data_IF_479940764267
#
_entry.id   IF_479940764267
#
_cell.length_a   1.000
_cell.length_b   1.000
_cell.length_c   1.000
_cell.angle_alpha   90.00
_cell.angle_beta   90.00
_cell.angle_gamma   90.00
#
_symmetry.space_group_name_H-M   'P 1'
#
loop_
_entity.id
_entity.type
_entity.pdbx_description
1 polymer ?
#
# COMPACT_ATOMS: atom_id res chain seq x y z
N UNK A 1 0.67 -1.26 -21.97
CA UNK A 1 -1.10 -1.52 -22.00
C UNK A 1 -1.37 -2.55 -22.04
N UNK A 2 -2.54 -2.47 -20.82
CA UNK A 2 -3.33 -3.58 -20.50
C UNK A 2 -4.93 -3.44 -21.20
N UNK A 3 -5.64 -4.41 -21.32
CA UNK A 3 -7.19 -4.21 -21.82
C UNK A 3 -7.95 -4.91 -20.81
N UNK A 4 -8.82 -4.35 -20.21
CA UNK A 4 -9.25 -4.59 -18.84
C UNK A 4 -10.51 -5.28 -19.25
N UNK A 5 -10.88 -5.11 -20.40
CA UNK A 5 -12.38 -6.36 -21.00
C UNK A 5 -11.70 -7.52 -21.26
N UNK A 6 -10.53 -7.87 -21.41
CA UNK A 6 -9.55 -9.14 -21.22
C UNK A 6 -9.52 -9.39 -20.18
N UNK A 7 -8.96 -9.12 -19.12
CA UNK A 7 -8.15 -8.89 -18.32
C UNK A 7 -9.15 -8.90 -17.10
N UNK A 8 -10.41 -8.55 -16.80
CA UNK A 8 -11.75 -8.46 -15.79
C UNK A 8 -12.67 -9.15 -16.39
N UNK A 9 -12.85 -9.67 -17.77
CA UNK A 9 -14.05 -9.87 -18.27
C UNK A 9 -15.15 -8.87 -18.47
N UNK A 10 -14.29 -7.31 -18.65
CA UNK A 10 -15.48 -6.24 -18.71
C UNK A 10 -16.31 -6.22 -20.52
N UNK A 11 -17.58 -6.72 -20.11
CA UNK A 11 -18.52 -6.05 -21.65
C UNK A 11 -18.50 -4.87 -21.81
N UNK A 12 -17.52 -4.24 -22.45
CA UNK A 12 -18.13 -2.88 -22.89
C UNK A 12 -17.91 -3.12 -24.48
N UNK A 13 -18.27 -2.16 -25.23
CA UNK A 13 -18.35 -2.01 -26.88
C UNK A 13 -17.08 -1.68 -27.36
N UNK A 14 -16.40 -0.22 -26.57
CA UNK A 14 -15.16 0.68 -26.90
C UNK A 14 -13.95 -0.32 -26.10
N UNK A 15 -12.42 -0.41 -26.55
CA UNK A 15 -11.18 -0.88 -25.71
C UNK A 15 -11.40 -0.03 -24.15
N UNK A 16 -11.15 -0.86 -23.21
CA UNK A 16 -11.12 -0.05 -21.89
C UNK A 16 -9.52 -0.36 -21.32
N UNK A 17 -8.44 0.89 -21.57
CA UNK A 17 -7.34 0.77 -21.46
C UNK A 17 -7.03 0.96 -20.45
N UNK A 18 -5.75 0.55 -19.68
CA UNK A 18 -4.84 1.27 -18.54
C UNK A 18 -3.42 1.09 -19.28
N UNK A 19 -2.76 2.50 -19.54
CA UNK A 19 -1.29 2.74 -19.48
C UNK A 19 -0.80 3.03 -18.24
N UNK A 20 0.84 2.82 -18.27
CA UNK A 20 1.62 3.33 -17.46
C UNK A 20 2.48 3.67 -17.65
N UNK A 21 2.80 4.98 -17.06
CA UNK A 21 4.14 6.04 -18.06
C UNK A 21 4.27 5.99 -19.65
N UNK A 22 3.26 6.06 -19.92
CA UNK A 22 3.09 6.17 -21.44
C UNK A 22 2.26 7.51 -21.86
N UNK A 23 2.38 8.60 -21.19
CA UNK A 23 1.87 10.11 -21.30
C UNK A 23 1.77 10.51 -22.46
N UNK A 24 2.91 10.57 -23.37
CA UNK A 24 3.21 10.98 -24.52
C UNK A 24 2.35 10.26 -25.79
N UNK A 25 2.09 8.96 -25.44
CA UNK A 25 1.76 8.42 -26.59
C UNK A 25 -0.15 8.14 -26.89
N UNK A 26 -0.28 8.67 -25.76
CA UNK A 26 -2.03 8.91 -25.45
C UNK A 26 -2.85 9.99 -26.01
N UNK A 27 -3.89 10.14 -27.13
CA UNK A 27 -4.48 11.50 -27.69
C UNK A 27 -5.33 11.61 -26.17
N UNK A 28 -4.77 12.63 -25.72
CA UNK A 28 -5.65 13.39 -24.41
C UNK A 28 -7.28 13.00 -25.13
N UNK A 29 -7.66 13.12 -25.59
CA UNK A 29 -9.50 12.94 -26.03
C UNK A 29 -9.77 11.65 -25.69
N UNK A 30 -9.25 11.17 -25.52
CA UNK A 30 -9.21 9.16 -24.60
C UNK A 30 -9.16 8.76 -23.60
N UNK A 31 -8.77 9.80 -23.27
CA UNK A 31 -8.19 9.45 -21.54
C UNK A 31 -9.62 9.53 -20.86
N UNK A 32 -9.88 8.89 -19.89
CA UNK A 32 -11.07 8.74 -19.05
C UNK A 32 -10.42 9.20 -17.73
N UNK A 33 -9.40 9.03 -17.38
CA UNK A 33 -9.01 9.26 -15.95
C UNK A 33 -7.22 9.12 -15.90
N UNK A 34 -6.77 10.17 -14.60
CA UNK A 34 -5.09 10.09 -14.79
C UNK A 34 -5.08 9.56 -13.27
N UNK A 35 -4.21 9.07 -13.27
CA UNK A 35 -3.89 8.67 -11.69
C UNK A 35 -2.09 8.78 -11.46
N UNK A 36 -1.83 9.40 -10.46
CA UNK A 36 -0.31 9.38 -9.59
C UNK A 36 -0.16 8.75 -8.94
N UNK A 37 0.10 7.32 -8.96
CA UNK A 37 1.00 6.53 -7.80
C UNK A 37 2.48 6.60 -7.49
N UNK A 38 3.03 6.31 -6.48
CA UNK A 38 3.97 6.00 -6.11
C UNK A 38 4.40 4.56 -5.34
N UNK A 39 5.24 4.16 -6.06
CA UNK A 39 5.72 2.71 -6.20
C UNK A 39 6.86 2.65 -5.03
N UNK A 40 6.73 1.93 -3.92
CA UNK A 40 8.18 1.85 -3.17
C UNK A 40 9.07 1.16 -3.97
N UNK A 41 10.27 1.74 -4.07
CA UNK A 41 11.56 0.99 -4.46
C UNK A 41 12.47 0.13 -3.41
N UNK A 42 12.76 -0.80 -3.95
CA UNK A 42 13.50 -1.91 -3.20
C UNK A 42 15.18 -1.26 -3.53
N UNK A 43 15.92 -1.21 -2.13
CA UNK A 43 16.63 -1.05 -1.63
C UNK A 43 17.38 -1.38 -0.20
N UNK A 44 18.92 -1.32 -0.17
CA UNK A 44 19.18 -2.11 1.17
C UNK A 44 19.34 -1.28 2.36
N UNK A 45 18.60 0.67 2.06
CA UNK A 45 18.91 0.78 3.14
C UNK A 45 17.27 1.02 3.31
N UNK A 46 16.41 0.44 3.16
CA UNK A 46 14.63 0.25 3.21
C UNK A 46 14.48 -1.19 4.15
N UNK A 47 15.36 -2.17 3.35
CA UNK A 47 15.79 -3.56 4.33
C UNK A 47 16.00 -3.21 5.76
N UNK A 48 17.08 -2.36 6.22
CA UNK A 48 17.70 -2.07 7.13
C UNK A 48 16.78 -0.94 7.98
N UNK A 49 16.06 -0.18 7.33
CA UNK A 49 15.08 0.97 8.41
C UNK A 49 13.63 -0.38 8.29
N UNK A 50 12.95 -1.42 7.89
CA UNK A 50 12.34 -2.07 8.08
C UNK A 50 12.07 -3.10 8.88
N UNK A 51 14.01 -3.66 9.58
CA UNK A 51 13.96 -4.14 10.42
C UNK A 51 14.16 -3.85 11.89
N UNK A 52 13.93 -2.47 11.66
CA UNK A 52 13.90 -1.40 12.75
C UNK A 52 12.53 -1.23 13.39
N UNK A 53 11.32 -1.76 12.61
CA UNK A 53 10.15 -1.67 12.95
C UNK A 53 10.17 -1.67 14.49
N UNK A 54 10.42 -2.60 15.04
CA UNK A 54 10.09 -3.20 16.47
C UNK A 54 10.36 -2.08 17.69
N UNK A 55 11.53 -0.93 16.91
CA UNK A 55 11.83 0.36 17.78
C UNK A 55 11.07 1.58 17.88
N UNK A 56 10.28 1.55 17.09
CA UNK A 56 9.21 2.19 17.03
C UNK A 56 7.51 2.39 17.47
N UNK A 57 7.71 0.89 17.09
CA UNK A 57 5.76 0.28 17.69
C UNK A 57 5.59 0.61 18.93
N UNK A 58 4.12 1.30 18.79
CA UNK A 58 4.14 1.57 20.46
C UNK A 58 4.53 2.50 21.69
N UNK A 59 5.42 3.09 20.84
CA UNK A 59 5.89 4.21 21.70
C UNK A 59 5.00 5.05 21.22
N UNK A 60 5.46 6.47 22.84
CA UNK A 60 4.52 7.19 22.60
C UNK A 60 2.78 7.06 22.07
N UNK A 61 2.49 6.18 22.16
CA UNK A 61 0.98 5.43 22.02
C UNK A 61 0.58 5.55 20.48
N UNK A 62 1.49 5.47 19.99
CA UNK A 62 1.33 5.20 18.32
C UNK A 62 1.82 3.94 17.95
N UNK A 63 1.29 3.53 16.88
CA UNK A 63 1.63 2.13 15.92
C UNK A 63 1.84 2.45 14.36
N UNK A 64 2.53 1.87 13.29
CA UNK A 64 2.72 2.64 12.20
C UNK A 64 2.14 1.08 11.76
N UNK A 65 2.05 1.20 10.62
CA UNK A 65 1.34 -0.23 9.58
C UNK A 65 1.14 0.60 8.30
N UNK A 66 1.63 -0.05 7.40
CA UNK A 66 1.46 0.24 5.77
C UNK A 66 2.02 -1.17 5.18
N UNK A 67 1.96 -1.19 4.23
CA UNK A 67 2.13 -1.85 2.76
C UNK A 67 4.35 -1.58 2.46
N UNK A 68 4.20 -0.73 3.21
CA UNK A 68 5.78 -0.39 3.11
C UNK A 68 6.84 -0.87 3.93
N UNK A 69 6.04 -1.66 4.87
CA UNK A 69 6.38 -2.38 6.33
C UNK A 69 6.96 -3.82 5.62
N UNK A 70 6.29 -4.20 4.06
CA UNK A 70 6.93 -5.67 3.65
C UNK A 70 7.51 -5.15 1.87
N UNK A 71 7.01 -5.86 1.01
CA UNK A 71 7.61 -5.66 -0.19
C UNK A 71 6.76 -4.65 -0.78
N UNK A 72 5.50 -4.20 -0.33
CA UNK A 72 4.75 -3.91 -0.80
C UNK A 72 3.42 -3.73 -1.59
N UNK A 73 2.93 -4.62 -1.38
CA UNK A 73 1.46 -5.66 -1.90
C UNK A 73 0.95 -5.52 -0.74
N UNK A 74 -0.84 -5.87 -0.90
CA UNK A 74 -1.89 -5.65 -0.60
C UNK A 74 -1.53 -6.40 1.08
N UNK A 75 -1.43 -7.40 0.91
CA UNK A 75 -0.89 -8.52 2.11
C UNK A 75 -0.36 -7.99 2.82
N UNK A 76 1.25 -7.19 2.47
CA UNK A 76 2.07 -6.56 3.38
C UNK A 76 1.36 -5.21 4.30
N UNK A 77 0.56 -4.81 3.45
CA UNK A 77 -0.87 -3.53 4.53
C UNK A 77 -1.51 -4.37 4.97
N UNK A 78 -2.00 -5.70 4.67
CA UNK A 78 -2.87 -6.23 5.88
C UNK A 78 -2.22 -6.59 7.20
N UNK A 79 -0.83 -7.21 7.11
CA UNK A 79 -0.52 -7.83 7.97
C UNK A 79 0.05 -6.94 8.82
N UNK A 80 0.74 -5.69 8.48
CA UNK A 80 0.97 -4.63 9.22
C UNK A 80 0.16 -4.53 9.37
N UNK A 81 -1.26 -3.71 8.98
CA UNK A 81 -2.46 -3.46 9.83
C UNK A 81 -2.77 -3.70 11.08
N UNK A 82 -3.04 -5.76 10.81
CA UNK A 82 -3.18 -6.43 12.07
C UNK A 82 -2.27 -6.08 13.11
N UNK A 83 -1.28 -6.22 12.98
CA UNK A 83 0.13 -6.52 13.89
C UNK A 83 -0.26 -4.72 14.81
N UNK A 84 -0.37 -3.71 14.29
CA UNK A 84 -0.36 -2.50 14.32
C UNK A 84 -1.59 -2.40 15.55
N UNK A 85 -2.51 -2.63 15.11
CA UNK A 85 -3.47 -2.88 15.73
C UNK A 85 -3.68 -3.78 17.48
N UNK A 86 -2.68 -5.06 17.10
CA UNK A 86 -2.39 -6.19 18.39
C UNK A 86 -1.64 -4.64 19.38
N UNK A 87 -0.31 -4.06 18.58
CA UNK A 87 0.24 -3.81 19.10
C UNK A 87 -0.58 -2.21 20.31
N UNK A 88 -1.90 -1.59 19.10
CA UNK A 88 -2.93 -0.66 20.34
C UNK A 88 -3.28 -1.39 21.53
N UNK A 89 -4.10 -2.49 21.21
CA UNK A 89 -4.86 -3.16 22.48
C UNK A 89 -3.65 -3.75 23.18
N UNK A 90 -2.84 -4.07 22.84
CA UNK A 90 -1.71 -4.42 24.41
C UNK A 90 -1.51 -3.01 25.24
N UNK A 91 -1.37 -1.79 24.31
CA UNK A 91 -0.94 -1.03 25.05
C UNK A 91 -2.18 -0.26 26.30
N UNK A 92 -3.57 -0.55 25.53
CA UNK A 92 -4.60 -0.43 26.33
C UNK A 92 -4.92 -1.26 27.50
N UNK A 93 -4.32 -2.61 27.13
CA UNK A 93 -4.79 -3.40 28.50
C UNK A 93 -3.69 -3.24 29.58
N UNK A 94 -2.28 -2.75 29.47
CA UNK A 94 -1.11 -2.28 30.15
C UNK A 94 -1.79 -1.33 30.80
N UNK A 95 -2.66 -0.26 30.07
CA UNK A 95 -2.65 1.16 31.22
C UNK A 95 -4.20 0.42 32.07
N UNK A 96 -5.20 -0.22 31.43
CA UNK A 96 -5.81 -0.82 31.98
C UNK A 96 -5.76 -1.21 33.66
N UNK A 97 -4.37 -1.93 33.56
CA UNK A 97 -3.64 -2.87 34.70
C UNK A 97 -3.10 -1.54 35.54
N UNK A 98 -2.92 -0.59 35.15
CA UNK A 98 -2.08 0.25 35.84
C UNK A 98 -3.08 1.36 36.26
N UNK A 99 -3.67 1.71 36.23
CA UNK A 99 -5.55 2.29 37.09
C UNK A 99 -5.93 1.48 38.02
#
# INVERSE_FOLDING_TARGET
TYDLRVLQGLRARDPLLVSVNEDDRLDPRAVLGRYDYAHPVYTAPRERAQARLPEIQGRNHTSFAGAYWGAGFHEDGTVSGTAAAECVERAARRRAEAA
#
